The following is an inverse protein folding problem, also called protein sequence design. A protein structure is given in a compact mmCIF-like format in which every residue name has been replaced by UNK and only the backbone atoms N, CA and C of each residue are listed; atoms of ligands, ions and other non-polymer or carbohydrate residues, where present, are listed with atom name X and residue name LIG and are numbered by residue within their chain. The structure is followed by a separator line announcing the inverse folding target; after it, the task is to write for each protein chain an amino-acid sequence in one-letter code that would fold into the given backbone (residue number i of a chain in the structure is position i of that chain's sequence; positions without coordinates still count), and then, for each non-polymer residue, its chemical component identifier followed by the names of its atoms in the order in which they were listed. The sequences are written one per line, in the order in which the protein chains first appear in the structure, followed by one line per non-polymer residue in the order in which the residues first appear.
data_IF_981520553436
#
_entry.id   IF_981520553436
#
_cell.length_a   1.000
_cell.length_b   1.000
_cell.length_c   1.000
_cell.angle_alpha   90.00
_cell.angle_beta   90.00
_cell.angle_gamma   90.00
#
_symmetry.space_group_name_H-M   'P 1'
#
loop_
_entity.id
_entity.type
_entity.pdbx_description
1 polymer ?
#
# COMPACT_ATOMS: atom_id res chain seq x y z
N UNK A 1 31.66 1.49 -28.55
CA UNK A 1 31.61 3.50 -28.16
C UNK A 1 30.60 4.13 -28.69
N UNK A 2 30.27 4.29 -27.58
CA UNK A 2 28.83 5.65 -27.49
C UNK A 2 29.33 6.87 -28.39
N UNK A 3 28.49 7.51 -29.13
CA UNK A 3 28.92 8.59 -29.92
C UNK A 3 28.90 9.84 -29.00
N UNK A 4 30.39 10.01 -28.08
CA UNK A 4 30.23 11.38 -27.92
C UNK A 4 29.83 12.39 -29.18
N UNK A 5 28.74 13.24 -29.20
CA UNK A 5 28.65 14.24 -29.86
C UNK A 5 29.09 15.76 -28.83
N UNK A 6 30.23 15.96 -29.50
CA UNK A 6 30.68 17.48 -28.31
C UNK A 6 29.44 18.18 -29.55
N UNK A 7 28.73 19.06 -28.09
CA UNK A 7 28.03 19.95 -28.27
C UNK A 7 26.61 19.72 -29.02
N UNK A 8 26.50 18.76 -29.89
CA UNK A 8 25.30 18.71 -29.85
C UNK A 8 24.46 17.70 -29.68
N UNK A 9 23.17 18.38 -29.37
CA UNK A 9 21.81 17.28 -28.74
C UNK A 9 21.58 16.03 -30.32
N UNK A 10 21.61 15.00 -29.75
CA UNK A 10 21.03 13.91 -30.82
C UNK A 10 19.68 14.49 -31.51
N UNK A 11 19.47 14.64 -32.93
CA UNK A 11 18.60 14.81 -33.57
C UNK A 11 17.66 13.56 -34.10
N UNK A 12 16.36 13.29 -33.98
CA UNK A 12 15.99 12.87 -35.24
C UNK A 12 16.22 12.58 -36.70
N UNK A 13 16.40 13.71 -37.28
CA UNK A 13 17.07 14.05 -38.42
C UNK A 13 18.36 13.66 -38.53
N UNK A 14 19.26 13.41 -37.72
CA UNK A 14 20.49 12.57 -37.94
C UNK A 14 20.13 12.01 -36.78
N UNK A 15 19.76 10.45 -36.61
CA UNK A 15 19.79 9.63 -35.40
C UNK A 15 21.14 8.64 -35.62
N UNK A 16 22.25 8.31 -34.33
CA UNK A 16 23.19 7.54 -34.70
C UNK A 16 22.28 6.10 -35.23
N UNK A 17 23.42 5.43 -36.10
CA UNK A 17 22.72 4.09 -36.78
C UNK A 17 22.76 3.00 -35.44
N UNK A 18 22.27 2.31 -34.88
CA UNK A 18 22.05 1.22 -34.44
C UNK A 18 21.61 0.37 -35.12
N UNK A 19 22.48 -0.96 -34.88
CA UNK A 19 21.88 -2.61 -35.30
C UNK A 19 21.71 -3.24 -34.35
N UNK A 20 20.84 -4.13 -33.91
CA UNK A 20 20.40 -5.41 -33.28
C UNK A 20 20.37 -6.50 -34.59
N UNK A 21 21.17 -7.60 -34.48
CA UNK A 21 21.19 -8.58 -34.77
C UNK A 21 21.65 -8.67 -36.76
N UNK A 22 22.61 -7.28 -36.82
CA UNK A 22 22.34 -6.95 -38.37
C UNK A 22 21.44 -6.21 -39.17
N UNK A 23 20.36 -6.01 -38.03
CA UNK A 23 19.01 -5.27 -38.53
C UNK A 23 19.02 -3.64 -37.80
N UNK A 24 19.34 -2.76 -39.12
CA UNK A 24 19.47 -1.08 -38.76
C UNK A 24 17.70 -0.55 -37.70
N UNK A 25 17.77 -0.58 -36.28
CA UNK A 25 16.86 -0.33 -35.36
C UNK A 25 16.43 1.46 -35.76
N UNK A 26 14.83 1.50 -36.35
CA UNK A 26 14.88 2.88 -36.76
C UNK A 26 14.43 4.02 -35.10
N UNK A 27 14.83 4.98 -35.58
CA UNK A 27 15.23 5.96 -34.36
C UNK A 27 13.35 6.75 -34.37
N UNK A 28 13.10 6.60 -33.16
CA UNK A 28 11.88 7.70 -33.05
C UNK A 28 11.25 8.16 -32.03
N UNK A 29 10.79 9.66 -32.28
CA UNK A 29 10.56 10.17 -30.89
C UNK A 29 10.29 9.67 -30.02
N UNK A 30 9.22 8.93 -29.43
CA UNK A 30 8.53 7.99 -28.74
C UNK A 30 8.47 6.32 -28.88
N UNK A 31 8.72 5.98 -27.68
CA UNK A 31 8.07 4.36 -28.11
C UNK A 31 7.73 3.80 -26.76
N UNK A 32 6.77 2.49 -27.23
CA UNK A 32 6.00 1.95 -26.11
C UNK A 32 6.80 0.72 -26.22
N UNK A 33 7.01 0.26 -24.19
CA UNK A 33 7.97 -0.83 -23.96
C UNK A 33 6.74 -1.06 -22.73
N UNK A 34 6.62 -2.68 -22.52
CA UNK A 34 5.71 -3.18 -21.24
C UNK A 34 4.63 -2.26 -20.93
N UNK A 35 3.88 -1.56 -21.81
CA UNK A 35 2.66 -0.55 -21.71
C UNK A 35 3.25 0.71 -21.37
N UNK A 36 4.25 1.34 -21.30
CA UNK A 36 5.09 2.62 -20.81
C UNK A 36 5.34 3.86 -22.00
N UNK A 37 4.72 4.71 -22.01
CA UNK A 37 5.35 5.25 -23.05
C UNK A 37 7.13 6.58 -23.28
N UNK A 38 7.72 6.20 -23.13
CA UNK A 38 8.56 6.29 -23.19
C UNK A 38 9.15 7.62 -24.58
N UNK A 39 9.18 8.98 -24.31
CA UNK A 39 9.58 10.25 -25.41
C UNK A 39 11.22 10.24 -24.92
N UNK A 40 11.85 10.83 -25.96
CA UNK A 40 13.46 11.04 -26.07
C UNK A 40 13.97 11.91 -24.59
N UNK A 41 12.92 12.61 -24.16
CA UNK A 41 13.29 13.92 -23.16
C UNK A 41 12.95 12.88 -21.27
N UNK A 42 12.39 11.84 -21.73
CA UNK A 42 12.16 11.05 -20.50
C UNK A 42 11.02 12.09 -19.73
N UNK A 43 10.35 12.90 -20.35
CA UNK A 43 9.39 13.70 -19.59
C UNK A 43 7.91 12.51 -19.35
N UNK A 44 7.99 11.45 -20.18
CA UNK A 44 6.29 10.61 -20.24
C UNK A 44 5.46 11.04 -20.29
N UNK A 45 5.28 12.25 -20.90
CA UNK A 45 4.58 13.75 -20.71
C UNK A 45 3.29 12.68 -21.97
N UNK A 46 3.59 12.07 -23.22
CA UNK A 46 2.91 11.29 -23.84
C UNK A 46 2.07 10.18 -23.54
N UNK A 47 2.98 9.43 -22.56
CA UNK A 47 2.31 8.22 -21.40
C UNK A 47 1.35 8.48 -20.46
N UNK A 48 1.05 9.99 -19.76
CA UNK A 48 0.34 10.53 -19.23
C UNK A 48 -0.66 11.09 -19.69
N UNK A 49 -0.69 11.44 -20.99
CA UNK A 49 -1.83 11.97 -21.93
C UNK A 49 -2.87 10.81 -22.51
N UNK A 50 -2.12 9.76 -22.51
CA UNK A 50 -2.66 8.07 -22.72
C UNK A 50 -3.46 7.71 -21.69
N UNK A 51 -2.72 7.90 -20.45
CA UNK A 51 -3.50 7.17 -19.17
C UNK A 51 -4.49 8.44 -19.08
N UNK A 52 -4.42 9.52 -19.11
CA UNK A 52 -5.53 10.77 -18.80
C UNK A 52 -7.00 10.20 -19.60
N UNK A 53 -6.91 9.89 -21.25
CA UNK A 53 -7.63 9.78 -22.25
C UNK A 53 -8.29 7.94 -22.01
N UNK A 54 -7.32 7.26 -21.39
CA UNK A 54 -8.34 6.04 -20.75
C UNK A 54 -8.94 5.57 -19.55
N UNK A 55 -8.26 6.72 -18.68
CA UNK A 55 -9.06 7.47 -17.18
C UNK A 55 -10.46 7.63 -17.64
N UNK A 56 -10.39 9.27 -18.29
CA UNK A 56 -11.19 10.07 -18.65
C UNK A 56 -12.78 9.21 -19.25
N UNK A 57 -12.31 8.47 -20.39
CA UNK A 57 -13.32 6.75 -21.20
C UNK A 57 -13.78 6.01 -19.92
N UNK A 58 -12.94 5.64 -18.93
CA UNK A 58 -13.39 4.36 -18.57
C UNK A 58 -13.99 5.54 -17.30
N UNK A 59 -14.02 6.38 -16.58
CA UNK A 59 -14.88 6.83 -16.02
C UNK A 59 -16.19 7.43 -16.67
N UNK A 60 -15.99 8.08 -17.45
CA UNK A 60 -17.25 8.09 -18.03
C UNK A 60 -18.32 7.06 -18.19
N UNK A 61 -17.70 6.24 -18.65
CA UNK A 61 -18.97 4.81 -19.50
C UNK A 61 -18.81 4.27 -17.89
N UNK A 62 -18.13 3.88 -16.92
CA UNK A 62 -18.60 4.06 -15.53
C UNK A 62 -19.74 4.68 -15.08
N UNK A 63 -19.93 5.72 -15.51
CA UNK A 63 -21.21 6.97 -14.67
C UNK A 63 -21.87 6.77 -15.11
N UNK A 64 -21.75 6.61 -16.83
CA UNK A 64 -23.03 5.71 -17.31
C UNK A 64 -24.06 4.80 -16.48
N UNK A 65 -23.06 3.92 -16.51
CA UNK A 65 -23.76 2.65 -15.77
C UNK A 65 -23.78 2.37 -15.01
N UNK A 66 -23.26 3.36 -13.44
CA UNK A 66 -23.42 3.02 -11.68
C UNK A 66 -24.65 3.81 -12.28
N UNK A 67 -24.73 5.26 -13.24
CA UNK A 67 -26.12 5.94 -12.42
C UNK A 67 -27.24 5.46 -13.10
N UNK A 68 -27.41 4.64 -13.80
CA UNK A 68 -28.32 3.72 -14.32
C UNK A 68 -28.74 2.76 -13.41
N UNK A 69 -27.93 2.12 -12.87
CA UNK A 69 -28.36 1.07 -11.93
C UNK A 69 -27.77 0.95 -10.50
N UNK A 70 -26.97 2.19 -9.36
CA UNK A 70 -26.57 1.89 -8.72
C UNK A 70 -26.57 3.36 -7.93
N UNK A 71 -27.44 4.01 -8.20
CA UNK A 71 -27.72 5.56 -8.31
C UNK A 71 -27.63 5.92 -6.61
N UNK A 72 -27.36 4.72 -5.75
CA UNK A 72 -27.47 5.11 -4.47
C UNK A 72 -26.03 4.34 -3.44
N UNK A 73 -24.81 4.06 -3.98
CA UNK A 73 -23.90 3.66 -3.65
C UNK A 73 -22.04 4.28 -4.32
N UNK A 74 -22.28 5.46 -3.85
CA UNK A 74 -20.88 5.98 -4.24
C UNK A 74 -19.59 4.89 -3.10
N UNK A 75 -19.82 4.38 -2.34
CA UNK A 75 -18.87 2.98 -1.73
C UNK A 75 -18.76 2.60 -2.91
N UNK A 76 -19.15 1.96 -3.99
CA UNK A 76 -18.73 0.87 -5.03
C UNK A 76 -17.67 2.03 -5.72
N UNK A 77 -18.29 3.27 -6.35
CA UNK A 77 -17.65 4.10 -7.35
C UNK A 77 -16.00 4.13 -6.56
N UNK A 78 -15.72 4.33 -5.53
CA UNK A 78 -14.60 4.38 -4.41
C UNK A 78 -13.88 3.25 -4.50
N UNK A 79 -14.80 2.33 -4.30
CA UNK A 79 -13.95 0.75 -4.52
C UNK A 79 -13.19 0.54 -6.13
N UNK A 80 -14.07 0.78 -7.07
CA UNK A 80 -13.74 0.82 -8.17
C UNK A 80 -12.84 1.63 -8.63
N UNK A 81 -12.84 2.89 -8.27
CA UNK A 81 -11.38 3.86 -8.20
C UNK A 81 -10.19 3.23 -7.48
N UNK A 82 -10.06 2.65 -6.34
CA UNK A 82 -8.90 2.49 -5.48
C UNK A 82 -8.71 1.30 -6.39
N UNK A 83 -9.61 -0.07 -6.94
CA UNK A 83 -9.21 -1.32 -7.33
C UNK A 83 -9.21 -1.27 -8.79
N UNK A 84 -9.22 -0.31 -9.53
CA UNK A 84 -9.25 -0.40 -10.89
C UNK A 84 -8.59 1.16 -12.08
N UNK A 85 -8.74 2.73 -11.24
CA UNK A 85 -8.27 3.67 -11.78
C UNK A 85 -7.16 4.22 -11.50
N UNK A 86 -7.11 4.15 -10.20
CA UNK A 86 -5.57 4.14 -9.32
C UNK A 86 -4.59 3.75 -9.71
N UNK A 87 -4.63 2.01 -9.76
CA UNK A 87 -4.02 1.35 -10.82
C UNK A 87 -3.34 1.47 -11.70
N UNK A 88 -4.37 2.06 -12.85
CA UNK A 88 -4.12 2.23 -14.26
C UNK A 88 -3.94 4.04 -14.60
N UNK A 89 -3.94 4.31 -13.18
CA UNK A 89 -3.33 5.64 -13.47
C UNK A 89 -1.75 5.69 -13.03
N UNK A 90 -1.20 4.83 -12.18
CA UNK A 90 0.14 4.46 -11.42
C UNK A 90 0.59 3.89 -12.04
N UNK A 91 0.19 3.23 -13.55
CA UNK A 91 0.68 2.44 -14.09
C UNK A 91 2.38 2.64 -14.54
N UNK A 92 3.46 1.88 -14.28
CA UNK A 92 4.70 2.46 -14.75
C UNK A 92 5.64 3.32 -13.55
N UNK A 93 4.69 3.65 -12.81
CA UNK A 93 5.14 4.16 -11.32
C UNK A 93 6.75 4.03 -11.49
N UNK A 94 7.50 2.89 -11.29
CA UNK A 94 8.53 2.79 -11.59
C UNK A 94 9.69 2.96 -12.51
N UNK A 95 8.89 3.74 -13.35
CA UNK A 95 9.72 4.05 -14.79
C UNK A 95 9.78 5.59 -14.53
N UNK A 96 8.55 6.18 -14.28
CA UNK A 96 8.53 7.59 -14.15
C UNK A 96 8.57 8.54 -12.74
N UNK A 97 8.53 7.48 -11.83
CA UNK A 97 8.33 8.08 -10.45
C UNK A 97 9.42 9.27 -10.39
N UNK A 98 10.38 9.44 -10.20
CA UNK A 98 12.21 9.99 -10.83
C UNK A 98 11.48 11.90 -10.98
N UNK A 99 10.10 11.55 -11.25
CA UNK A 99 9.43 12.75 -12.38
C UNK A 99 8.62 13.31 -10.63
N UNK A 100 8.29 12.94 -9.90
CA UNK A 100 7.20 13.34 -8.56
C UNK A 100 8.05 14.43 -8.06
N UNK A 101 9.18 14.65 -7.97
CA UNK A 101 9.54 16.02 -7.75
C UNK A 101 9.19 17.46 -7.72
N UNK A 102 8.90 17.38 -9.64
CA UNK A 102 8.94 18.50 -10.11
C UNK A 102 7.17 18.74 -10.13
N UNK A 103 6.41 19.75 -9.54
CA UNK A 103 5.12 20.13 -9.15
C UNK A 103 4.71 20.12 -10.23
N UNK A 104 4.74 20.19 -11.41
CA UNK A 104 4.21 20.64 -12.73
C UNK A 104 3.53 19.27 -12.80
N UNK A 105 4.27 18.60 -12.73
CA UNK A 105 4.10 16.78 -12.92
C UNK A 105 2.93 16.30 -11.81
N UNK A 106 3.07 16.83 -10.36
CA UNK A 106 2.41 16.72 -9.40
C UNK A 106 0.99 17.29 -9.90
N UNK A 107 0.48 18.35 -9.92
CA UNK A 107 -0.63 19.08 -10.96
C UNK A 107 -1.00 18.16 -11.31
N UNK A 108 -0.60 17.95 -12.64
CA UNK A 108 -0.95 16.61 -13.66
C UNK A 108 -1.93 15.57 -13.01
N UNK A 109 -1.41 15.06 -12.18
CA UNK A 109 -1.55 13.86 -11.41
C UNK A 109 -3.30 14.06 -11.41
N UNK A 110 -2.96 15.46 -10.27
CA UNK A 110 -4.60 15.39 -10.00
C UNK A 110 -5.49 16.33 -10.98
N UNK A 111 -4.63 16.56 -12.03
CA UNK A 111 -5.75 17.16 -13.16
C UNK A 111 -7.10 15.49 -13.47
N UNK A 112 -5.71 14.21 -13.62
CA UNK A 112 -6.27 12.97 -14.00
C UNK A 112 -7.17 12.35 -13.13
N UNK A 113 -7.07 12.75 -11.61
CA UNK A 113 -7.80 12.24 -10.45
C UNK A 113 -9.31 13.16 -10.67
N UNK A 114 -9.06 14.16 -11.23
CA UNK A 114 -10.75 15.25 -11.07
C UNK A 114 -11.74 14.58 -11.64
N UNK A 115 -11.91 14.00 -12.97
CA UNK A 115 -13.10 13.16 -13.17
C UNK A 115 -13.83 11.82 -12.32
N UNK A 116 -12.89 11.41 -12.24
CA UNK A 116 -13.36 9.99 -10.83
C UNK A 116 -13.66 10.80 -9.82
N UNK A 117 -13.50 12.00 -9.22
CA UNK A 117 -13.71 12.59 -8.44
C UNK A 117 -15.15 13.13 -8.29
N UNK A 118 -15.27 13.84 -9.48
CA UNK A 118 -16.36 14.29 -9.58
C UNK A 118 -17.71 13.41 -9.56
N UNK A 119 -17.17 12.35 -10.65
CA UNK A 119 -18.25 11.01 -10.32
C UNK A 119 -18.81 10.42 -9.13
N UNK A 120 -17.79 10.51 -7.99
CA UNK A 120 -18.28 9.64 -6.85
C UNK A 120 -18.64 10.94 -5.77
N UNK A 121 -18.43 12.37 -5.78
CA UNK A 121 -18.93 13.28 -5.15
C UNK A 121 -20.05 14.10 -5.85
N UNK A 122 -20.31 13.52 -6.69
CA UNK A 122 -21.38 14.35 -7.62
C UNK A 122 -21.66 15.83 -7.60
N UNK A 123 -20.14 16.37 -7.13
CA UNK A 123 -20.10 18.14 -6.89
C UNK A 123 -20.16 18.55 -8.17
N UNK A 124 -20.42 19.75 -8.41
CA UNK A 124 -20.23 20.95 -9.60
C UNK A 124 -18.81 20.45 -10.46
N UNK A 125 -19.01 20.81 -11.47
CA UNK A 125 -17.31 20.53 -12.24
C UNK A 125 -16.85 21.65 -11.96
N UNK A 126 -17.63 22.89 -11.53
CA UNK A 126 -16.45 24.25 -10.31
C UNK A 126 -16.27 23.72 -9.58
N UNK A 127 -16.12 22.86 -8.57
CA UNK A 127 -15.42 22.30 -7.48
C UNK A 127 -14.15 22.30 -7.19
N UNK A 128 -13.35 23.11 -6.41
CA UNK A 128 -11.99 22.74 -6.38
C UNK A 128 -11.53 21.25 -6.30
N UNK A 129 -10.51 20.78 -6.82
CA UNK A 129 -9.80 19.43 -6.81
C UNK A 129 -9.94 18.84 -5.06
N UNK A 130 -9.30 19.69 -5.01
CA UNK A 130 -8.76 19.59 -2.85
C UNK A 130 -10.02 19.15 -2.18
N UNK A 131 -11.27 19.90 -2.28
CA UNK A 131 -12.49 19.49 -1.71
C UNK A 131 -13.09 18.06 -2.14
N UNK A 132 -12.96 18.25 -3.78
CA UNK A 132 -13.31 16.67 -3.79
C UNK A 132 -12.65 15.65 -3.20
N UNK A 133 -11.32 15.63 -3.32
CA UNK A 133 -10.22 14.40 -2.23
C UNK A 133 -10.90 14.15 -0.88
N UNK A 134 -11.00 15.42 -0.15
CA UNK A 134 -11.29 15.88 0.99
C UNK A 134 -12.55 14.55 0.85
N UNK A 135 -13.83 15.34 0.39
CA UNK A 135 -15.34 14.73 0.48
C UNK A 135 -15.25 13.22 -0.14
N UNK A 136 -14.59 13.03 -0.80
CA UNK A 136 -14.42 11.49 -1.46
C UNK A 136 -13.45 10.83 -0.37
N UNK A 137 -13.09 11.14 0.70
CA UNK A 137 -11.88 10.55 1.07
C UNK A 137 -11.00 9.58 0.40
N UNK A 138 -10.43 10.38 -0.47
CA UNK A 138 -9.35 9.82 -1.59
C UNK A 138 -8.37 10.68 -1.52
N UNK A 139 -6.77 10.54 -0.85
CA UNK A 139 -5.76 11.25 -0.90
C UNK A 139 -5.23 11.71 -2.23
N UNK A 140 -4.76 12.86 -2.47
CA UNK A 140 -3.69 13.21 -4.03
C UNK A 140 -3.41 12.25 -4.34
N UNK A 141 -3.47 12.43 -5.90
CA UNK A 141 -3.15 10.76 -6.88
C UNK A 141 -1.38 11.42 -6.70
N UNK A 142 -0.70 12.23 -6.68
CA UNK A 142 0.75 12.88 -6.41
C UNK A 142 1.36 12.35 -4.93
N UNK A 143 0.53 12.38 -4.22
CA UNK A 143 0.64 11.75 -2.80
C UNK A 143 0.88 10.14 -2.60
N UNK A 144 -0.66 9.70 -3.58
CA UNK A 144 -0.47 8.00 -3.52
C UNK A 144 1.15 7.54 -4.61
N UNK A 145 1.08 8.25 -5.85
CA UNK A 145 2.20 7.95 -6.81
C UNK A 145 3.54 8.08 -5.96
N UNK A 146 4.02 8.67 -5.08
CA UNK A 146 4.92 8.96 -3.79
C UNK A 146 5.40 7.38 -2.62
N UNK A 147 3.79 7.42 -2.54
CA UNK A 147 4.06 6.10 -1.57
C UNK A 147 4.04 4.72 -2.49
N UNK A 148 3.48 4.63 -4.33
CA UNK A 148 3.70 3.44 -4.62
C UNK A 148 5.11 3.09 -5.06
N UNK A 149 5.20 4.55 -5.64
CA UNK A 149 6.65 4.55 -6.05
C UNK A 149 7.92 4.01 -5.20
N UNK A 150 7.69 4.92 -3.61
CA UNK A 150 8.78 4.39 -2.67
C UNK A 150 8.36 2.61 -2.31
N UNK A 151 7.46 2.11 -2.03
CA UNK A 151 7.33 0.91 -2.16
C UNK A 151 7.63 0.19 -3.49
N UNK A 152 8.06 -0.02 -4.41
CA UNK A 152 9.14 -0.18 -5.35
C UNK A 152 9.92 -0.17 -5.28
N UNK A 153 10.34 0.87 -4.74
CA UNK A 153 12.13 1.43 -4.65
C UNK A 153 12.78 0.76 -3.84
N UNK A 154 12.03 0.70 -2.38
CA UNK A 154 12.60 -0.49 -1.36
C UNK A 154 12.42 -1.82 -1.21
N UNK A 155 10.78 -2.22 -1.87
CA UNK A 155 10.79 -3.96 -2.06
C UNK A 155 11.42 -4.45 -3.23
N UNK A 156 11.34 -3.33 -4.95
CA UNK A 156 11.54 -3.56 -6.10
C UNK A 156 12.97 -3.39 -6.48
N UNK A 157 13.46 -2.49 -6.12
CA UNK A 157 14.43 -1.75 -7.31
C UNK A 157 15.66 -2.14 -6.27
N UNK A 158 15.47 -2.11 -4.74
CA UNK A 158 16.71 -2.45 -3.83
C UNK A 158 17.47 -0.96 -3.65
N UNK A 159 16.56 0.38 -3.27
CA UNK A 159 16.75 1.48 -3.62
C UNK A 159 16.44 2.19 -1.98
N UNK A 160 17.02 3.08 -1.23
CA UNK A 160 17.08 4.07 -0.16
C UNK A 160 16.16 4.96 -1.14
N UNK A 161 15.26 5.71 0.17
CA UNK A 161 14.52 6.53 -0.52
C UNK A 161 14.07 7.34 0.99
N UNK A 162 13.95 8.59 0.66
CA UNK A 162 13.76 9.83 1.49
C UNK A 162 12.25 10.31 1.21
N UNK A 163 11.38 10.27 1.75
CA UNK A 163 10.19 10.50 1.87
C UNK A 163 9.84 11.81 2.48
N UNK A 164 9.24 13.04 2.06
CA UNK A 164 9.85 14.27 3.08
C UNK A 164 10.85 13.92 4.25
N UNK A 165 10.50 13.93 5.48
CA UNK A 165 11.40 13.83 6.45
C UNK A 165 11.87 12.87 6.73
N UNK A 166 11.01 11.49 6.46
CA UNK A 166 11.73 10.00 6.92
C UNK A 166 12.35 9.94 5.51
N UNK A 167 13.79 8.91 6.11
CA UNK A 167 14.40 7.98 5.35
C UNK A 167 13.91 6.50 5.57
N UNK A 168 14.09 6.07 4.39
CA UNK A 168 13.92 4.36 4.33
C UNK A 168 15.17 3.47 3.45
N UNK A 169 16.15 2.53 4.26
CA UNK A 169 17.35 2.03 4.34
C UNK A 169 16.45 0.79 3.80
N UNK A 170 16.43 0.42 2.41
CA UNK A 170 15.95 -0.82 1.72
C UNK A 170 16.70 -2.30 2.38
N UNK A 171 17.89 -1.99 3.64
CA UNK A 171 18.51 -2.91 4.11
C UNK A 171 17.55 -3.14 5.11
N UNK A 172 17.03 -2.49 5.69
CA UNK A 172 15.72 -2.88 6.90
C UNK A 172 14.61 -3.43 6.37
N UNK A 173 14.52 -3.82 5.53
CA UNK A 173 13.60 -4.51 4.90
C UNK A 173 13.93 -5.91 4.37
N UNK A 174 13.13 -7.04 4.47
CA UNK A 174 13.33 -8.20 4.42
C UNK A 174 12.66 -8.52 2.95
N UNK A 175 13.56 -9.30 1.67
CA UNK A 175 13.92 -9.55 0.69
C UNK A 175 12.64 -10.88 0.41
N UNK A 176 11.33 -10.89 -0.18
CA UNK A 176 11.01 -12.02 -0.52
C UNK A 176 11.61 -12.50 -1.37
N UNK A 177 11.62 -14.02 -1.52
CA UNK A 177 12.26 -14.71 -2.67
C UNK A 177 11.16 -14.69 -3.68
N UNK A 178 11.66 -15.31 -4.65
CA UNK A 178 11.10 -15.23 -6.21
C UNK A 178 10.39 -16.47 -6.13
N UNK A 179 8.83 -16.25 -6.38
CA UNK A 179 7.88 -17.53 -5.89
C UNK A 179 8.44 -18.24 -7.08
N UNK A 180 9.08 -17.92 -8.40
CA UNK A 180 10.01 -19.02 -9.83
C UNK A 180 10.74 -19.76 -9.40
N UNK A 181 11.30 -19.34 -8.45
CA UNK A 181 12.86 -19.86 -7.93
C UNK A 181 12.44 -21.37 -7.53
N UNK A 182 11.62 -21.70 -6.93
CA UNK A 182 11.01 -23.09 -6.24
C UNK A 182 10.13 -23.58 -7.13
N UNK A 183 10.18 -25.06 -7.56
CA UNK A 183 9.44 -25.70 -8.50
C UNK A 183 8.18 -25.87 -7.54
N UNK A 184 6.55 -25.47 -7.58
CA UNK A 184 5.62 -26.01 -7.16
C UNK A 184 4.99 -27.41 -6.33
N UNK A 185 5.71 -28.55 -7.20
CA UNK A 185 6.05 -29.68 -5.90
C UNK A 185 6.62 -30.21 -5.26
N UNK A 186 7.85 -28.82 -4.79
CA UNK A 186 8.70 -28.59 -3.58
C UNK A 186 8.05 -27.45 -2.60
N UNK A 187 7.07 -27.18 -3.02
CA UNK A 187 6.54 -26.41 -1.87
C UNK A 187 5.87 -26.83 -0.94
N UNK A 188 6.16 -27.20 0.15
CA UNK A 188 6.09 -28.67 1.13
C UNK A 188 4.81 -27.25 1.80
N UNK A 189 4.00 -28.15 2.47
CA UNK A 189 3.15 -27.47 4.02
C UNK A 189 3.49 -28.04 5.03
N UNK A 190 3.41 -27.37 6.13
CA UNK A 190 3.58 -27.79 7.59
C UNK A 190 2.02 -26.97 7.86
N UNK A 191 1.06 -28.40 8.04
CA UNK A 191 0.14 -28.21 8.55
C UNK A 191 -0.09 -28.61 10.12
N UNK A 192 -1.24 -27.50 10.56
CA UNK A 192 -1.53 -27.84 12.03
C UNK A 192 -3.01 -27.96 12.11
N UNK A 193 -2.95 -28.23 13.36
CA UNK A 193 -4.83 -28.76 13.69
C UNK A 193 -5.18 -28.41 14.79
N UNK A 194 -6.41 -28.05 14.86
CA UNK A 194 -7.12 -27.88 16.25
C UNK A 194 -7.35 -28.88 17.62
N UNK A 195 -6.51 -28.66 18.65
CA UNK A 195 -6.53 -29.72 19.70
C UNK A 195 -6.18 -29.08 20.86
N UNK A 196 -7.16 -29.54 21.84
CA UNK A 196 -6.83 -29.14 23.15
C UNK A 196 -5.80 -29.76 23.73
N UNK A 197 -5.38 -29.09 24.66
CA UNK A 197 -3.92 -30.03 25.37
C UNK A 197 -4.41 -30.78 26.30
N UNK A 198 -4.09 -31.77 26.52
CA UNK A 198 -4.70 -32.86 27.26
C UNK A 198 -3.58 -33.68 28.10
N UNK A 199 -2.57 -33.04 28.73
CA UNK A 199 -1.17 -33.00 29.24
C UNK A 199 -0.58 -34.79 28.95
N UNK A 200 -1.11 -34.78 27.45
CA UNK A 200 -0.01 -36.09 26.89
C UNK A 200 1.19 -35.62 26.45
N UNK A 201 2.25 -36.12 26.82
CA UNK A 201 3.01 -35.73 26.07
C UNK A 201 4.24 -34.69 26.55
N UNK A 202 5.35 -33.87 25.30
CA UNK A 202 5.32 -32.45 25.84
C UNK A 202 5.01 -31.81 25.27
N UNK A 203 4.28 -30.53 26.27
CA UNK A 203 3.32 -29.54 25.58
C UNK A 203 3.71 -28.04 25.83
N UNK A 204 4.21 -27.66 25.07
CA UNK A 204 5.20 -26.29 24.93
C UNK A 204 3.92 -25.55 24.07
N UNK A 205 3.78 -24.19 24.54
CA UNK A 205 3.00 -22.88 24.35
C UNK A 205 3.72 -21.90 24.24
N UNK A 206 3.37 -21.57 23.08
CA UNK A 206 4.15 -20.25 22.24
C UNK A 206 3.52 -18.71 22.45
N UNK A 207 3.86 -17.56 22.61
CA UNK A 207 3.26 -16.58 22.44
C UNK A 207 4.31 -15.43 22.24
N UNK A 208 3.56 -14.42 21.64
CA UNK A 208 4.68 -13.42 21.19
C UNK A 208 3.57 -11.89 21.62
N UNK A 209 4.57 -10.91 22.09
CA UNK A 209 3.40 -9.62 21.93
C UNK A 209 4.78 -8.64 21.67
N UNK A 210 3.89 -7.13 20.72
CA UNK A 210 4.18 -5.68 20.43
C UNK A 210 3.90 -4.85 21.25
N UNK A 211 4.99 -4.29 22.04
CA UNK A 211 5.31 -3.13 22.62
C UNK A 211 6.11 -1.85 22.32
N UNK A 212 5.58 -1.11 21.77
CA UNK A 212 6.13 0.58 21.55
C UNK A 212 7.28 -0.18 20.69
N UNK A 213 6.83 -0.50 19.42
CA UNK A 213 8.28 -0.99 18.50
C UNK A 213 8.69 -1.94 18.56
N UNK A 214 9.02 -2.88 19.60
CA UNK A 214 9.77 -3.74 20.26
C UNK A 214 8.56 -5.04 20.03
N UNK A 215 9.26 -6.66 19.63
CA UNK A 215 8.59 -7.73 19.94
C UNK A 215 9.11 -8.56 20.53
N UNK A 216 8.26 -9.16 22.05
CA UNK A 216 8.85 -10.06 22.78
C UNK A 216 8.20 -11.35 22.10
N UNK A 217 8.95 -12.59 22.30
CA UNK A 217 8.76 -13.63 21.93
C UNK A 217 8.97 -14.61 22.76
N UNK A 218 7.71 -15.22 23.38
CA UNK A 218 8.22 -16.38 24.51
C UNK A 218 7.69 -17.87 24.29
N UNK A 219 8.18 -19.04 24.71
CA UNK A 219 7.83 -20.39 24.94
C UNK A 219 7.70 -20.66 26.44
N UNK A 220 6.64 -21.69 26.84
CA UNK A 220 6.36 -22.11 28.12
C UNK A 220 6.35 -23.46 27.94
N UNK A 221 7.18 -24.76 28.86
CA UNK A 221 7.00 -25.93 28.69
C UNK A 221 6.68 -26.77 29.80
N UNK A 222 5.19 -27.30 30.30
CA UNK A 222 4.70 -27.64 31.05
C UNK A 222 5.05 -29.21 31.06
N UNK A 223 6.22 -29.46 31.95
CA UNK A 223 6.57 -30.44 32.55
C UNK A 223 5.49 -31.61 33.20
N UNK A 224 5.65 -32.76 33.44
CA UNK A 224 4.97 -33.24 34.67
C UNK A 224 6.07 -33.41 35.56
N UNK A 225 6.18 -32.75 37.21
CA UNK A 225 6.31 -32.78 38.06
C UNK A 225 7.88 -33.68 38.48
N UNK A 226 8.18 -34.57 37.38
CA UNK A 226 9.42 -35.45 37.53
C UNK A 226 11.21 -35.02 36.33
N UNK A 227 11.29 -33.64 36.79
CA UNK A 227 12.95 -32.91 36.29
C UNK A 227 13.35 -33.47 35.00
N UNK A 228 12.50 -34.69 34.21
CA UNK A 228 13.08 -35.02 32.88
C UNK A 228 12.74 -35.10 31.86
N UNK A 229 13.05 -34.76 30.49
CA UNK A 229 12.43 -34.15 29.31
C UNK A 229 11.63 -35.44 28.46
N UNK A 230 10.01 -35.93 28.84
CA UNK A 230 9.30 -36.86 28.35
C UNK A 230 10.05 -37.45 26.74
N UNK A 231 10.45 -38.70 26.97
CA UNK A 231 10.62 -38.89 25.64
C UNK A 231 9.98 -39.32 24.79
N UNK A 232 8.84 -38.53 23.89
CA UNK A 232 7.85 -38.70 23.38
C UNK A 232 7.95 -37.25 22.15
N UNK A 233 6.46 -37.68 21.56
CA UNK A 233 6.15 -36.20 20.68
C UNK A 233 6.06 -35.53 21.35
N UNK A 234 6.01 -34.02 20.84
CA UNK A 234 6.04 -32.35 21.39
C UNK A 234 5.12 -32.66 20.20
N UNK A 235 4.33 -31.61 21.31
CA UNK A 235 2.55 -30.72 21.03
C UNK A 235 3.11 -29.53 21.04
N UNK A 236 3.29 -28.26 20.01
CA UNK A 236 3.79 -26.85 20.19
C UNK A 236 2.43 -26.12 19.84
N UNK A 237 1.45 -25.30 20.90
CA UNK A 237 0.55 -24.88 21.17
C UNK A 237 0.44 -23.01 20.71
N UNK A 238 -0.19 -23.05 19.62
CA UNK A 238 -0.01 -21.35 19.79
C UNK A 238 -1.77 -20.89 19.10
N UNK A 239 -1.80 -19.74 20.06
CA UNK A 239 -2.83 -19.00 19.75
C UNK A 239 -3.31 -18.17 18.81
N UNK A 240 -2.05 -17.82 17.75
CA UNK A 240 -1.78 -17.20 16.79
C UNK A 240 -2.24 -17.90 15.34
N UNK A 241 -3.63 -17.66 15.03
CA UNK A 241 -4.48 -18.33 13.89
C UNK A 241 -3.46 -17.96 13.03
N UNK A 242 -3.17 -16.30 13.06
CA UNK A 242 -2.69 -15.95 11.47
C UNK A 242 -1.44 -16.65 11.16
N UNK A 243 -0.21 -16.50 12.19
CA UNK A 243 1.25 -17.08 12.41
C UNK A 243 1.08 -18.43 11.69
N UNK A 244 0.07 -19.51 12.17
CA UNK A 244 0.35 -21.14 12.09
C UNK A 244 -0.41 -20.98 10.42
N UNK A 245 -1.32 -20.44 9.75
CA UNK A 245 -1.80 -20.11 8.62
C UNK A 245 -0.34 -20.00 8.08
N UNK A 246 0.61 -18.35 7.97
CA UNK A 246 1.53 -17.85 7.62
C UNK A 246 2.60 -18.83 7.34
N UNK A 247 2.69 -20.14 8.03
CA UNK A 247 3.65 -20.95 8.37
C UNK A 247 2.87 -22.16 7.09
N UNK A 248 1.68 -22.62 7.37
CA UNK A 248 0.66 -23.60 6.53
C UNK A 248 0.82 -22.88 5.03
N UNK A 249 1.12 -22.36 4.80
CA UNK A 249 0.56 -21.29 3.16
C UNK A 249 1.90 -22.01 2.10
N UNK A 250 2.01 -22.66 1.19
CA UNK A 250 3.11 -23.43 0.34
C UNK A 250 3.74 -22.63 -0.69
N UNK A 251 2.79 -21.34 -0.85
CA UNK A 251 3.18 -20.39 -1.56
C UNK A 251 4.24 -18.87 -1.14
N UNK A 252 4.23 -19.32 0.29
CA UNK A 252 4.61 -18.02 0.85
C UNK A 252 6.48 -17.83 0.72
N UNK A 253 7.05 -16.87 0.36
CA UNK A 253 8.39 -16.66 0.03
C UNK A 253 9.38 -16.36 0.42
N UNK A 254 8.61 -16.10 2.04
CA UNK A 254 9.59 -15.19 2.87
C UNK A 254 10.56 -15.82 3.71
N UNK A 255 11.96 -15.42 3.53
CA UNK A 255 12.99 -16.22 4.21
C UNK A 255 12.44 -16.90 5.71
N UNK A 256 12.22 -16.22 6.07
CA UNK A 256 12.22 -16.75 7.59
C UNK A 256 11.23 -17.54 7.78
N UNK A 257 10.24 -17.59 6.68
CA UNK A 257 9.31 -18.73 6.85
C UNK A 257 9.85 -19.72 6.18
N UNK A 258 11.07 -19.65 5.05
CA UNK A 258 11.28 -21.44 4.54
C UNK A 258 12.03 -21.48 5.81
N UNK A 259 12.99 -20.66 6.55
CA UNK A 259 13.97 -21.28 7.63
C UNK A 259 13.23 -22.04 8.40
N UNK A 260 11.95 -21.21 9.21
CA UNK A 260 11.27 -21.86 10.39
C UNK A 260 10.57 -23.24 9.60
N UNK A 261 10.37 -23.58 8.43
CA UNK A 261 9.82 -24.31 7.61
C UNK A 261 10.89 -25.51 7.93
N UNK A 262 12.47 -25.12 7.90
CA UNK A 262 13.08 -26.37 7.58
C UNK A 262 13.49 -26.81 8.97
N UNK A 263 13.82 -25.75 9.89
CA UNK A 263 13.79 -26.40 11.05
C UNK A 263 12.71 -27.13 11.88
N UNK A 264 11.51 -26.81 11.43
CA UNK A 264 10.19 -27.85 12.24
C UNK A 264 10.03 -29.11 11.66
N UNK A 265 10.42 -29.37 9.92
CA UNK A 265 10.78 -30.66 9.51
C UNK A 265 12.14 -31.36 9.92
N UNK A 266 13.05 -30.79 10.57
CA UNK A 266 13.58 -31.33 11.06
C UNK A 266 13.59 -32.12 12.46
N UNK A 267 12.68 -30.98 13.09
CA UNK A 267 12.37 -31.26 14.50
C UNK A 267 11.31 -32.58 14.34
N UNK A 268 10.46 -32.28 13.53
CA UNK A 268 9.52 -33.08 13.13
C UNK A 268 9.89 -34.80 12.49
N UNK A 269 11.12 -34.89 11.79
CA UNK A 269 11.46 -35.96 11.65
C UNK A 269 12.52 -36.86 13.17
N UNK A 270 13.13 -35.83 13.79
CA UNK A 270 14.00 -36.29 15.05
C UNK A 270 13.26 -36.35 16.64
N UNK A 271 12.01 -35.44 16.65
CA UNK A 271 11.59 -35.35 17.67
C UNK A 271 9.45 -35.57 17.75
N UNK A 272 9.44 -35.79 16.76
CA UNK A 272 7.93 -35.54 16.47
C UNK A 272 6.84 -34.46 17.02
N UNK A 273 7.68 -33.22 16.62
CA UNK A 273 7.32 -32.17 17.10
C UNK A 273 5.59 -32.11 15.94
N UNK A 274 4.65 -31.25 16.64
CA UNK A 274 3.53 -31.11 15.98
C UNK A 274 2.94 -30.13 16.44
N UNK A 275 2.33 -28.46 15.40
CA UNK A 275 1.59 -27.62 15.67
C UNK A 275 0.14 -27.89 16.09
N UNK A 276 -0.07 -26.90 17.05
CA UNK A 276 -1.16 -26.87 17.04
C UNK A 276 -2.00 -25.49 17.06
N UNK A 277 -3.33 -25.60 16.81
CA UNK A 277 -4.27 -24.04 17.17
C UNK A 277 -4.76 -24.04 18.71
N UNK A 278 -4.71 -23.24 19.53
CA UNK A 278 -5.40 -22.77 20.44
C UNK A 278 -6.36 -21.74 20.40
N UNK A 279 -7.21 -21.90 21.55
CA UNK A 279 -8.30 -20.61 21.26
C UNK A 279 -7.24 -19.49 22.38
N UNK A 280 -7.59 -17.93 21.70
CA UNK A 280 -6.78 -16.92 22.58
C UNK A 280 -8.52 -16.93 23.84
N UNK A 281 -7.52 -16.41 24.87
CA UNK A 281 -8.42 -16.40 26.37
C UNK A 281 -9.33 -17.44 26.34
N UNK A 282 -9.10 -18.53 26.20
CA UNK A 282 -9.53 -20.16 27.01
C UNK A 282 -8.08 -19.72 28.20
N UNK A 283 -8.29 -19.82 29.24
CA UNK A 283 -7.31 -19.82 29.99
C UNK A 283 -6.60 -20.90 30.33
N UNK A 284 -6.00 -21.44 29.54
CA UNK A 284 -4.86 -22.34 29.67
C UNK A 284 -3.64 -21.77 30.15
N UNK A 285 -3.69 -22.13 31.38
CA UNK A 285 -2.34 -21.57 32.59
C UNK A 285 -0.78 -21.95 31.30
N UNK A 286 -0.89 -22.57 30.49
CA UNK A 286 0.40 -22.70 29.79
C UNK A 286 0.89 -21.50 28.74
N UNK A 287 -0.23 -20.84 28.44
CA UNK A 287 -0.95 -20.27 27.66
C UNK A 287 -0.36 -18.53 27.66
N UNK A 288 -0.99 -18.67 29.02
CA UNK A 288 -0.97 -17.17 29.99
C UNK A 288 0.49 -17.21 30.35
N UNK A 289 0.82 -18.35 31.06
CA UNK A 289 2.68 -18.04 31.40
C UNK A 289 3.09 -17.79 29.74
N UNK A 290 3.16 -18.30 29.03
CA UNK A 290 4.13 -17.95 27.75
C UNK A 290 3.85 -15.88 27.54
N UNK A 291 2.14 -15.78 27.54
CA UNK A 291 1.99 -14.45 27.50
C UNK A 291 2.94 -13.13 27.79
N UNK A 292 2.51 -13.85 29.76
CA UNK A 292 3.36 -13.14 30.59
C UNK A 292 4.90 -12.88 30.44
N UNK A 293 5.33 -13.68 29.89
CA UNK A 293 6.78 -13.95 29.24
C UNK A 293 7.35 -12.99 28.46
N UNK A 294 6.07 -13.23 27.09
CA UNK A 294 6.55 -12.42 25.96
C UNK A 294 6.56 -10.97 25.95
N UNK A 295 5.45 -10.59 27.31
CA UNK A 295 5.66 -9.12 27.87
C UNK A 295 6.36 -8.98 27.66
N UNK A 296 7.16 -9.40 29.28
CA UNK A 296 8.39 -8.96 29.86
C UNK A 296 9.42 -9.22 29.08
N UNK A 297 9.56 -10.18 27.44
CA UNK A 297 10.43 -10.14 26.44
C UNK A 297 10.39 -8.61 25.83
N UNK A 298 9.16 -8.34 25.31
CA UNK A 298 9.14 -6.47 24.68
C UNK A 298 9.27 -5.39 25.63
N UNK A 299 9.15 -5.67 26.75
CA UNK A 299 9.65 -4.66 28.38
C UNK A 299 11.13 -4.84 28.05
N UNK A 300 11.64 -5.56 28.20
CA UNK A 300 13.29 -5.36 28.09
C UNK A 300 13.89 -4.92 26.90
N UNK A 301 15.27 -4.06 27.94
CA UNK A 301 16.17 -3.29 26.52
C UNK A 301 17.24 -4.22 25.73
N UNK A 302 17.41 -5.64 26.00
CA UNK A 302 17.85 -6.26 25.25
C UNK A 302 17.32 -6.46 24.16
N UNK A 303 18.10 -6.59 22.87
CA UNK A 303 17.41 -7.43 21.75
C UNK A 303 18.32 -8.40 20.92
N UNK A 304 17.55 -9.68 21.24
CA UNK A 304 18.14 -11.22 21.11
C UNK A 304 18.60 -11.53 19.78
N UNK A 305 17.53 -10.88 18.66
CA UNK A 305 17.41 -11.12 17.77
C UNK A 305 16.80 -10.00 16.59
N UNK A 306 18.05 -9.36 15.63
CA UNK A 306 17.18 -8.00 14.76
C UNK A 306 16.69 -9.23 13.83
N UNK A 307 15.16 -8.46 13.33
CA UNK A 307 14.56 -8.75 12.03
C UNK A 307 14.10 -7.92 11.57
N UNK A 308 14.53 -8.02 10.00
CA UNK A 308 13.90 -7.01 8.86
C UNK A 308 12.45 -6.64 9.22
N UNK A 309 11.98 -5.40 9.31
CA UNK A 309 11.18 -4.44 9.39
C UNK A 309 9.93 -5.21 8.02
N UNK A 310 8.81 -5.20 8.58
CA UNK A 310 7.83 -5.95 8.16
C UNK A 310 7.22 -5.27 6.87
N UNK A 311 6.67 -5.43 5.78
CA UNK A 311 6.09 -4.67 4.72
C UNK A 311 4.96 -4.15 5.11
N UNK A 312 4.48 -4.54 6.20
CA UNK A 312 3.17 -3.82 7.01
C UNK A 312 3.39 -2.50 7.66
N UNK A 313 4.47 -2.56 8.32
CA UNK A 313 5.14 -1.52 9.18
C UNK A 313 5.86 -0.39 8.26
N UNK A 314 6.56 -0.96 7.36
CA UNK A 314 6.54 0.29 6.15
C UNK A 314 5.84 0.80 5.50
N UNK A 315 4.33 0.38 4.64
CA UNK A 315 2.97 0.70 4.44
C UNK A 315 2.42 1.44 5.27
N UNK A 316 2.19 1.36 6.73
CA UNK A 316 1.73 1.98 7.66
C UNK A 316 2.63 3.27 7.54
N UNK A 317 4.01 3.24 8.07
CA UNK A 317 4.62 4.52 8.15
C UNK A 317 3.87 5.54 6.89
N UNK A 318 4.30 4.90 5.68
CA UNK A 318 4.14 5.37 4.77
C UNK A 318 2.55 6.32 4.30
N UNK A 319 1.94 5.59 4.84
CA UNK A 319 0.27 6.22 5.10
C UNK A 319 0.40 7.16 5.98
N UNK A 320 0.98 6.92 6.55
CA UNK A 320 0.90 8.51 7.51
C UNK A 320 1.55 9.50 7.04
N UNK A 321 2.54 9.28 7.05
CA UNK A 321 3.28 10.70 6.17
C UNK A 321 2.30 10.98 4.90
N UNK A 322 1.72 9.70 4.49
CA UNK A 322 0.67 10.64 2.87
C UNK A 322 -0.58 11.36 3.62
N UNK A 323 -0.85 10.99 4.80
CA UNK A 323 -2.12 11.84 5.52
C UNK A 323 -1.63 12.89 6.23
N UNK A 324 -0.46 13.05 6.68
CA UNK A 324 -0.26 14.31 7.26
C UNK A 324 0.44 15.38 5.71
N UNK A 325 1.00 15.05 4.69
CA UNK A 325 1.34 15.57 3.72
C UNK A 325 -0.17 16.16 2.88
N UNK A 326 -1.06 15.04 3.09
CA UNK A 326 -2.06 15.33 2.77
C UNK A 326 -2.98 17.12 3.90
N UNK A 327 -2.82 16.60 5.06
CA UNK A 327 -3.25 17.50 6.13
C UNK A 327 -2.98 18.71 5.59
N UNK A 328 -1.35 19.10 5.59
CA UNK A 328 -0.52 20.31 5.36
C UNK A 328 -0.93 20.98 4.41
N UNK A 329 -1.23 19.87 3.25
CA UNK A 329 -1.79 20.66 1.36
C UNK A 329 -3.19 21.66 2.09
N UNK A 330 -3.79 20.94 3.19
CA UNK A 330 -5.50 21.16 2.99
C UNK A 330 -5.57 22.41 4.00
N UNK A 331 -4.30 22.82 5.15
CA UNK A 331 -4.75 23.80 5.84
C UNK A 331 -3.72 24.63 4.85
N UNK A 332 -2.62 24.38 4.23
CA UNK A 332 -1.89 25.46 3.61
C UNK A 332 -2.20 26.21 2.58
N UNK A 333 -3.28 25.53 1.45
CA UNK A 333 -3.32 26.04 0.24
C UNK A 333 -4.20 26.78 0.20
N UNK A 334 -4.01 28.32 -0.20
CA UNK A 334 -4.63 29.62 -0.34
C UNK A 334 -5.72 29.63 -1.10
N UNK A 335 -6.94 29.82 -1.34
CA UNK A 335 -8.02 30.67 -2.01
C UNK A 335 -8.51 29.21 -2.45
N UNK A 336 -8.43 28.14 -2.70
CA UNK A 336 -9.00 26.86 -3.11
C UNK A 336 -9.80 26.05 -1.59
N UNK A 337 -11.13 25.70 -1.76
CA UNK A 337 -12.00 25.13 -1.26
C UNK A 337 -11.67 25.63 0.77
N UNK A 338 -11.46 26.72 0.87
CA UNK A 338 -11.87 27.19 2.14
C UNK A 338 -12.78 27.13 2.98
N UNK A 339 -14.25 27.32 2.08
CA UNK A 339 -15.59 26.73 2.72
C UNK A 339 -15.81 25.61 3.05
N UNK A 340 -14.88 24.30 2.40
CA UNK A 340 -15.21 22.96 2.72
C UNK A 340 -14.01 22.55 3.80
N UNK A 341 -12.94 23.25 3.98
CA UNK A 341 -12.08 23.21 5.07
C UNK A 341 -12.92 23.88 6.41
N UNK A 342 -13.56 25.01 6.45
CA UNK A 342 -13.39 25.80 7.44
C UNK A 342 -14.80 24.45 8.20
N UNK A 343 -15.56 23.57 7.20
CA UNK A 343 -16.45 22.11 7.75
C UNK A 343 -15.51 20.88 8.10
N UNK A 344 -14.85 20.77 7.36
CA UNK A 344 -14.19 19.56 7.40
C UNK A 344 -12.48 19.89 7.44
N UNK A 345 -11.84 20.31 8.93
CA UNK A 345 -10.98 20.79 9.19
C UNK A 345 -9.84 19.32 8.96
N UNK A 346 -10.29 18.11 9.39
CA UNK A 346 -9.43 17.01 9.29
C UNK A 346 -9.65 16.30 8.50
N UNK A 347 -8.47 16.24 7.06
CA UNK A 347 -8.78 14.79 6.12
C UNK A 347 -8.37 13.68 6.70
N UNK A 348 -9.66 13.08 6.24
CA UNK A 348 -9.80 11.54 6.39
C UNK A 348 -9.94 10.41 5.12
N UNK A 349 -9.53 9.03 5.27
CA UNK A 349 -10.26 8.07 4.03
C UNK A 349 -11.54 7.72 4.17
N UNK A 350 -12.09 8.32 5.17
CA UNK A 350 -13.48 8.06 5.52
C UNK A 350 -14.16 8.86 4.11
N UNK A 351 -15.35 8.52 3.58
CA UNK A 351 -16.19 9.14 2.46
C UNK A 351 -16.74 10.10 3.37
N UNK A 352 -16.48 11.19 3.48
CA UNK A 352 -17.59 11.97 4.35
C UNK A 352 -19.44 12.26 4.62
N UNK A 353 -19.50 12.03 2.94
CA UNK A 353 -20.87 12.84 2.40
C UNK A 353 -21.06 11.66 1.19
N UNK A 354 -22.34 11.63 1.30
CA UNK A 354 -23.26 10.64 -0.45
C UNK A 354 -24.41 11.75 -0.78
N UNK A 355 -23.84 12.32 -2.11
CA UNK A 355 -24.72 13.07 -3.11
C UNK A 355 -24.94 14.23 -3.10
N UNK A 356 -26.35 14.91 -2.80
CA UNK A 356 -26.58 16.12 -3.13
C UNK A 356 -25.91 17.15 -1.82
N UNK A 357 -25.63 17.07 -1.00
CA UNK A 357 -24.92 17.62 0.20
C UNK A 357 -23.57 18.22 -0.42
N UNK A 358 -22.48 17.89 -1.39
CA UNK A 358 -21.70 18.11 -1.89
C UNK A 358 -21.61 19.44 -2.29
N UNK A 359 -22.89 19.94 -2.77
CA UNK A 359 -22.56 21.48 -3.61
C UNK A 359 -22.71 22.13 -2.17
N UNK A 360 -23.25 21.32 -1.00
CA UNK A 360 -23.36 22.76 0.53
C UNK A 360 -22.14 22.55 0.90
N UNK A 361 -21.11 21.39 1.05
CA UNK A 361 -20.16 21.52 1.61
C UNK A 361 -18.65 22.39 0.88
N UNK A 362 -19.16 22.43 -0.36
CA UNK A 362 -18.35 23.08 -1.64
C UNK A 362 -18.32 24.16 -1.07
N UNK A 363 -19.31 24.62 -1.01
CA UNK A 363 -20.07 26.54 -0.99
C UNK A 363 -20.72 26.57 -2.47
N UNK A 364 -21.14 25.64 -3.32
CA UNK A 364 -21.54 25.59 -4.71
C UNK A 364 -22.92 25.73 -4.60
N UNK A 365 -23.62 25.31 -3.65
CA UNK A 365 -24.77 25.74 -3.68
C UNK A 365 -25.76 26.81 -4.36
N UNK A 366 -27.17 26.93 -4.79
CA UNK A 366 -27.56 28.38 -5.22
C UNK A 366 -27.48 29.17 -3.96
N UNK A 367 -26.94 29.47 -3.30
CA UNK A 367 -27.09 30.40 -2.34
C UNK A 367 -26.92 31.86 -2.85
N UNK A 368 -27.24 33.03 -2.78
CA UNK A 368 -27.19 34.05 -2.95
C UNK A 368 -25.92 34.78 -3.17
N UNK A 369 -24.73 34.61 -2.25
CA UNK A 369 -23.14 34.34 -2.10
C UNK A 369 -22.96 34.33 -3.20
N UNK A 370 -23.39 32.80 -3.66
CA UNK A 370 -22.41 31.59 -4.47
C UNK A 370 -22.76 32.64 -6.47
N UNK A 371 -23.88 32.79 -6.63
CA UNK A 371 -24.65 33.65 -7.59
C UNK A 371 -24.33 35.19 -7.25
N UNK A 372 -24.01 35.37 -6.66
CA UNK A 372 -23.62 37.06 -7.18
C UNK A 372 -22.09 36.97 -7.36
N UNK A 373 -21.35 35.64 -6.55
CA UNK A 373 -19.92 35.63 -7.27
C UNK A 373 -19.92 34.94 -8.98
N UNK A 374 -20.73 34.72 -9.17
CA UNK A 374 -20.56 34.27 -10.88
C UNK A 374 -21.42 35.19 -11.63
N UNK A 375 -22.06 36.50 -10.98
CA UNK A 375 -22.83 37.49 -11.56
C UNK A 375 -24.20 37.25 -12.34
N UNK A 376 -24.88 36.73 -11.39
CA UNK A 376 -26.36 35.64 -11.72
C UNK A 376 -26.80 36.39 -10.75
N UNK A 377 -26.67 36.80 -9.74
CA UNK A 377 -27.56 37.33 -8.95
C UNK A 377 -27.11 38.81 -8.75
N UNK A 378 -27.84 39.82 -8.47
CA UNK A 378 -27.47 41.49 -7.79
C UNK A 378 -26.97 41.41 -6.58
N UNK A 379 -26.86 40.96 -5.42
CA UNK A 379 -26.86 41.01 -4.12
C UNK A 379 -26.43 39.61 -3.74
N UNK A 380 -25.50 39.66 -2.50
CA UNK A 380 -25.23 37.94 -1.74
C UNK A 380 -25.99 37.44 -0.82
N UNK A 381 -27.04 38.54 0.17
CA UNK A 381 -28.17 38.01 0.87
C UNK A 381 -28.72 37.34 0.93
N UNK A 382 -28.50 36.07 1.50
CA UNK A 382 -30.30 35.11 1.82
C UNK A 382 -31.11 36.24 2.30
N UNK A 383 -32.22 35.74 1.48
CA UNK A 383 -33.91 37.24 1.90
C UNK A 383 -34.67 36.29 2.92
#
# INVERSE_FOLDING_TARGET
MLPITYRRRLSLADPPEVKLYGQPIRAVAEFKYLGVIWDGGLTFHSHFKDRKVAIDSLSYRLTLTVCKWYSKQPCLLKRIYKGALEPKALYGHGAWGHRLKLKTFCEYLNVVQRRPLLAMTRAYRTSPTLSLQVLAGVPPLDLRAIETYATFLVFRARQDITVYSESFQCEDYGQMESPYLTHPAVKDDIGFDWKEPKGEGLEVFTDGSGINDRIGAAWWCCTLVNQSIPKGRVNVYSDSRSALQYLAEPTNTHPLVGEVKRLLKRARSERGVFLHWVNAHVSYHGNELADGEAKAAADSPSVSLDLPVSSSRFKCKLKSIMIQAWQDHWDYTPNKGRFTSSIIPKVSLKTHFWGEMAELFTGQCRFPAHLFRFGIEYDDRCS
#
